data_IF_612070847099
#
_entry.id   IF_612070847099
#
_cell.length_a   1.000
_cell.length_b   1.000
_cell.length_c   1.000
_cell.angle_alpha   90.00
_cell.angle_beta   90.00
_cell.angle_gamma   90.00
#
_symmetry.space_group_name_H-M   'P 1'
#
loop_
_entity.id
_entity.type
_entity.pdbx_description
1 polymer ?
#
# COMPACT_ATOMS: atom_id res chain seq x y z
N UNK A 1 30.47 51.99 -64.46
CA UNK A 1 29.71 52.23 -63.04
C UNK A 1 28.60 51.38 -62.80
N UNK A 2 28.49 50.50 -61.79
CA UNK A 2 27.52 49.25 -61.78
C UNK A 2 27.25 49.50 -60.04
N UNK A 3 26.33 50.03 -59.74
CA UNK A 3 25.83 50.21 -58.81
C UNK A 3 25.23 48.89 -57.80
N UNK A 4 25.65 48.77 -56.21
CA UNK A 4 25.81 47.59 -55.30
C UNK A 4 23.91 48.17 -55.20
N UNK A 5 23.41 46.16 -55.36
CA UNK A 5 21.90 45.90 -55.01
C UNK A 5 22.22 45.78 -53.14
N UNK A 6 21.88 46.48 -52.42
CA UNK A 6 21.23 46.30 -51.21
C UNK A 6 20.24 45.27 -50.89
N UNK A 7 20.52 43.86 -50.17
CA UNK A 7 19.74 43.05 -50.05
C UNK A 7 18.88 43.32 -48.97
N UNK A 8 18.05 43.82 -48.52
CA UNK A 8 16.90 43.71 -47.59
C UNK A 8 16.82 41.94 -46.98
N UNK A 9 17.68 42.12 -45.89
CA UNK A 9 16.95 41.10 -45.20
C UNK A 9 15.40 41.05 -44.27
N UNK A 10 14.91 40.54 -44.11
CA UNK A 10 13.49 40.22 -43.85
C UNK A 10 13.74 40.15 -42.24
N UNK A 11 13.77 41.55 -41.64
CA UNK A 11 13.73 41.81 -40.42
C UNK A 11 12.57 41.16 -39.49
N UNK A 12 11.56 40.10 -39.76
CA UNK A 12 10.61 39.29 -39.36
C UNK A 12 11.22 38.15 -39.01
N UNK A 13 12.80 37.58 -39.51
CA UNK A 13 13.55 36.57 -38.98
C UNK A 13 14.26 36.84 -37.60
N UNK A 14 14.76 37.93 -37.25
CA UNK A 14 15.61 38.65 -36.25
C UNK A 14 14.87 38.49 -34.98
N UNK A 15 13.65 38.98 -34.75
CA UNK A 15 12.85 38.61 -34.03
C UNK A 15 12.13 37.75 -32.85
N UNK A 16 11.67 36.46 -34.05
CA UNK A 16 11.25 35.01 -33.90
C UNK A 16 12.40 33.96 -32.95
N UNK A 17 13.64 34.45 -33.35
CA UNK A 17 14.65 33.36 -32.57
C UNK A 17 14.60 33.98 -30.82
N UNK A 18 15.12 35.12 -30.85
CA UNK A 18 14.91 35.45 -29.14
C UNK A 18 13.93 35.50 -28.46
N UNK A 19 12.46 35.42 -28.83
CA UNK A 19 11.68 34.75 -28.59
C UNK A 19 11.67 33.18 -28.20
N UNK A 20 11.87 32.32 -29.30
CA UNK A 20 11.58 31.05 -28.99
C UNK A 20 13.11 30.83 -27.95
N UNK A 21 14.02 31.23 -27.93
CA UNK A 21 15.33 31.02 -27.17
C UNK A 21 14.78 31.91 -25.92
N UNK A 22 13.90 32.78 -25.76
CA UNK A 22 13.20 32.66 -24.22
C UNK A 22 12.34 32.43 -23.69
N UNK A 23 11.43 31.56 -24.26
CA UNK A 23 10.39 30.43 -24.12
C UNK A 23 11.27 29.48 -23.89
N UNK A 24 12.18 28.82 -24.32
CA UNK A 24 13.19 27.73 -24.21
C UNK A 24 14.19 28.20 -22.51
N UNK A 25 14.62 29.22 -22.83
CA UNK A 25 15.01 29.52 -20.94
C UNK A 25 14.23 29.68 -20.25
N UNK A 26 12.76 30.47 -20.47
CA UNK A 26 11.72 30.28 -19.57
C UNK A 26 11.22 28.52 -18.84
N UNK A 27 11.18 27.79 -19.93
CA UNK A 27 10.97 26.26 -19.97
C UNK A 27 11.86 25.28 -19.21
N UNK A 28 12.95 25.59 -19.13
CA UNK A 28 14.07 24.90 -18.53
C UNK A 28 14.20 25.86 -16.92
N UNK A 29 13.79 26.78 -17.04
CA UNK A 29 13.74 27.26 -15.88
C UNK A 29 12.63 26.95 -14.70
N UNK A 30 11.47 26.72 -15.34
CA UNK A 30 10.37 26.31 -15.06
C UNK A 30 10.86 25.29 -14.46
N UNK A 31 11.53 24.17 -14.94
CA UNK A 31 12.31 22.58 -14.67
C UNK A 31 12.77 22.96 -13.09
N UNK A 32 13.28 24.06 -13.11
CA UNK A 32 14.59 24.36 -11.66
C UNK A 32 13.84 24.95 -10.57
N UNK A 33 12.38 25.40 -10.55
CA UNK A 33 11.65 25.06 -9.07
C UNK A 33 11.15 24.29 -9.13
N UNK A 34 11.86 23.11 -7.83
CA UNK A 34 11.26 22.49 -6.79
C UNK A 34 10.48 23.04 -5.82
N UNK A 35 8.91 22.79 -6.19
CA UNK A 35 8.08 23.19 -5.01
C UNK A 35 8.74 22.81 -3.81
N UNK A 36 8.33 24.05 -2.98
CA UNK A 36 8.91 23.57 -1.31
C UNK A 36 7.93 22.34 -0.92
N UNK A 37 8.75 21.42 -0.52
CA UNK A 37 7.69 20.17 -0.03
C UNK A 37 6.77 21.27 1.00
N UNK A 38 5.48 20.55 0.85
CA UNK A 38 4.02 21.15 1.57
C UNK A 38 4.26 19.82 2.74
N UNK A 39 5.29 19.10 2.54
CA UNK A 39 5.30 18.48 4.29
C UNK A 39 6.99 18.20 4.76
N UNK A 40 6.89 18.66 5.92
CA UNK A 40 7.85 19.02 6.83
C UNK A 40 8.81 17.96 6.59
N UNK A 41 10.17 18.62 6.46
CA UNK A 41 11.72 17.79 5.89
C UNK A 41 11.66 16.42 7.36
N UNK A 42 11.33 14.72 6.53
CA UNK A 42 11.08 13.85 7.48
C UNK A 42 12.94 13.42 7.46
N UNK A 43 12.69 12.83 8.81
CA UNK A 43 13.61 12.15 8.91
C UNK A 43 14.58 11.28 8.02
N UNK A 44 15.51 11.28 7.79
CA UNK A 44 16.07 10.24 6.42
C UNK A 44 15.76 9.30 7.06
N UNK A 45 14.96 8.12 5.78
CA UNK A 45 14.52 6.99 6.32
C UNK A 45 15.45 5.46 6.38
N UNK A 46 15.46 4.79 7.73
CA UNK A 46 16.80 3.88 7.89
C UNK A 46 16.33 2.33 7.60
N UNK A 47 16.94 1.76 6.60
CA UNK A 47 16.72 0.50 6.23
C UNK A 47 16.84 -0.38 7.26
N UNK A 48 17.37 -0.13 8.11
CA UNK A 48 17.77 -1.31 9.61
C UNK A 48 17.03 -1.25 10.02
N UNK A 49 16.05 -0.48 10.39
CA UNK A 49 14.59 -0.28 11.22
C UNK A 49 13.47 -0.46 10.60
N UNK A 50 13.17 -1.07 9.19
CA UNK A 50 12.93 -1.63 8.20
C UNK A 50 11.90 -2.74 9.42
N UNK A 51 10.43 -2.82 9.47
CA UNK A 51 9.78 -3.53 9.82
C UNK A 51 8.47 -3.98 8.91
N UNK A 52 7.95 -5.26 8.51
CA UNK A 52 7.06 -5.84 8.07
C UNK A 52 5.64 -6.34 9.06
N UNK A 53 4.71 -6.23 9.15
CA UNK A 53 3.67 -6.81 9.60
C UNK A 53 2.81 -6.95 9.09
N UNK A 54 2.39 -8.54 9.23
CA UNK A 54 0.81 -8.78 8.58
C UNK A 54 0.19 -8.68 9.29
N UNK A 55 -1.04 -8.46 8.70
CA UNK A 55 -2.60 -8.55 9.18
C UNK A 55 -3.59 -9.67 7.98
N UNK A 56 -3.55 -10.40 9.34
CA UNK A 56 -4.42 -11.38 8.61
C UNK A 56 -5.99 -10.93 9.10
N UNK A 57 -7.13 -11.12 7.85
CA UNK A 57 -8.55 -10.42 8.08
C UNK A 57 -9.14 -12.28 7.80
N UNK A 58 -9.89 -11.97 8.90
CA UNK A 58 -10.77 -13.32 8.58
C UNK A 58 -11.96 -13.77 9.39
N UNK A 59 -12.72 -14.19 9.26
CA UNK A 59 -14.10 -14.15 10.26
C UNK A 59 -14.57 -15.91 10.22
N UNK A 60 -15.36 -16.37 8.90
CA UNK A 60 -15.91 -18.08 9.43
C UNK A 60 -15.58 -18.71 8.53
N UNK A 61 -14.15 -18.75 8.18
CA UNK A 61 -14.17 -19.61 7.25
C UNK A 61 -12.88 -20.19 7.34
N UNK A 62 -12.57 -21.45 8.41
CA UNK A 62 -11.66 -22.27 8.87
C UNK A 62 -10.59 -22.61 7.96
N UNK A 63 -10.99 -23.59 6.91
CA UNK A 63 -10.19 -24.27 5.98
C UNK A 63 -9.19 -23.29 4.86
N UNK A 64 -10.15 -22.06 4.70
CA UNK A 64 -9.84 -21.14 3.87
C UNK A 64 -8.36 -20.13 4.66
N UNK A 65 -8.94 -19.83 6.01
CA UNK A 65 -7.93 -19.72 6.78
C UNK A 65 -6.56 -20.62 6.98
N UNK A 66 -6.88 -21.57 7.31
CA UNK A 66 -6.18 -22.33 7.77
C UNK A 66 -4.73 -22.24 6.59
N UNK A 67 -5.53 -22.75 5.07
CA UNK A 67 -4.72 -22.80 4.22
C UNK A 67 -3.90 -21.19 3.94
N UNK A 68 -4.51 -20.03 4.06
CA UNK A 68 -3.95 -19.20 3.92
C UNK A 68 -2.46 -18.52 5.31
N UNK A 69 -2.82 -19.08 6.15
CA UNK A 69 -1.57 -19.45 7.34
C UNK A 69 -0.84 -20.43 7.22
N UNK A 70 -1.01 -21.45 6.86
CA UNK A 70 0.19 -22.33 6.06
C UNK A 70 1.41 -21.81 5.30
N UNK A 71 0.43 -21.09 3.69
CA UNK A 71 1.03 -20.07 3.07
C UNK A 71 2.23 -19.06 3.64
N UNK A 72 1.64 -18.33 4.70
CA UNK A 72 2.41 -16.92 5.20
C UNK A 72 3.73 -18.36 5.83
N UNK A 73 3.23 -19.49 6.77
CA UNK A 73 4.10 -19.77 7.38
C UNK A 73 5.25 -20.70 6.88
N UNK A 74 4.96 -20.98 5.37
CA UNK A 74 5.91 -21.52 4.76
C UNK A 74 6.86 -20.67 3.76
N UNK A 75 6.38 -19.01 3.92
CA UNK A 75 7.38 -18.41 2.87
C UNK A 75 8.78 -17.87 3.61
N UNK A 76 9.50 -17.31 2.70
CA UNK A 76 10.52 -17.10 3.02
C UNK A 76 10.80 -15.58 3.13
N UNK A 77 11.01 -15.52 4.89
CA UNK A 77 10.84 -14.36 5.26
C UNK A 77 12.90 -13.22 5.52
N UNK A 78 13.81 -13.88 4.37
CA UNK A 78 15.00 -13.70 4.41
C UNK A 78 15.88 -13.70 5.52
N UNK A 79 15.10 -14.32 6.85
CA UNK A 79 15.83 -14.33 8.21
C UNK A 79 15.20 -13.08 8.69
N UNK A 80 14.81 -12.30 8.34
CA UNK A 80 14.07 -11.08 9.26
C UNK A 80 12.65 -11.58 10.07
N UNK A 81 12.41 -11.06 11.40
CA UNK A 81 11.23 -11.60 12.34
C UNK A 81 10.25 -10.56 11.56
N UNK A 82 9.02 -11.40 11.39
CA UNK A 82 7.83 -11.03 10.73
C UNK A 82 6.72 -10.65 11.78
N UNK A 83 6.38 -10.02 12.36
CA UNK A 83 4.74 -10.04 13.20
C UNK A 83 4.11 -10.68 11.94
N UNK A 84 2.98 -11.50 13.04
CA UNK A 84 1.60 -12.01 12.50
C UNK A 84 0.40 -11.47 13.76
N UNK A 85 -0.37 -10.39 13.07
CA UNK A 85 -1.78 -10.29 13.54
C UNK A 85 -2.67 -10.80 13.18
N UNK A 86 -3.46 -11.93 13.57
CA UNK A 86 -4.53 -12.79 13.09
C UNK A 86 -5.86 -11.26 13.57
N UNK A 87 -6.54 -10.92 12.58
CA UNK A 87 -7.83 -10.17 12.66
C UNK A 87 -8.95 -11.07 12.66
N UNK A 88 -10.02 -11.06 14.08
CA UNK A 88 -11.03 -12.37 13.84
C UNK A 88 -12.21 -11.29 14.00
N UNK A 89 -13.11 -11.26 12.99
CA UNK A 89 -14.53 -10.16 13.05
C UNK A 89 -15.39 -11.30 14.22
N UNK A 90 -16.33 -10.95 14.63
CA UNK A 90 -17.61 -11.09 15.52
C UNK A 90 -18.37 -11.96 14.92
N UNK A 91 -18.99 -12.71 15.17
CA UNK A 91 -20.20 -13.08 14.49
C UNK A 91 -21.48 -12.33 14.84
N UNK A 92 -23.01 -11.99 13.52
CA UNK A 92 -23.55 -11.40 14.46
C UNK A 92 -24.35 -12.19 15.38
N UNK A 93 -25.26 -11.19 16.41
CA UNK A 93 -26.36 -11.56 17.13
C UNK A 93 -27.09 -12.51 16.63
N UNK A 94 -27.64 -14.18 17.55
CA UNK A 94 -28.33 -15.27 17.09
C UNK A 94 -28.11 -15.93 15.74
N UNK A 95 -26.38 -16.27 15.30
CA UNK A 95 -25.55 -16.92 14.45
C UNK A 95 -26.29 -18.08 14.57
N UNK A 96 -25.93 -18.84 13.21
CA UNK A 96 -26.57 -20.61 13.58
C UNK A 96 -25.51 -21.35 14.20
N UNK A 97 -25.82 -22.15 14.70
CA UNK A 97 -24.68 -23.32 15.09
C UNK A 97 -23.99 -23.89 14.48
N UNK A 98 -23.93 -23.87 12.99
CA UNK A 98 -22.85 -24.18 12.07
C UNK A 98 -22.00 -23.01 12.29
N UNK A 99 -22.07 -21.76 12.00
CA UNK A 99 -21.21 -20.66 11.96
C UNK A 99 -20.56 -20.42 13.32
N UNK A 100 -21.11 -21.00 14.72
CA UNK A 100 -20.68 -21.01 16.20
C UNK A 100 -19.64 -21.83 15.85
N UNK A 101 -20.30 -22.93 15.56
CA UNK A 101 -18.61 -23.89 15.22
C UNK A 101 -17.71 -23.61 14.34
N UNK A 102 -17.54 -23.23 13.30
CA UNK A 102 -16.65 -22.36 12.53
C UNK A 102 -15.95 -21.55 13.05
N UNK A 103 -16.33 -21.08 14.36
CA UNK A 103 -16.12 -19.41 14.73
C UNK A 103 -15.12 -20.47 15.99
N UNK A 104 -15.36 -21.70 16.47
CA UNK A 104 -14.87 -21.80 17.76
C UNK A 104 -13.21 -22.89 16.83
N UNK A 105 -13.63 -23.39 16.01
CA UNK A 105 -12.55 -24.08 15.18
C UNK A 105 -11.36 -23.24 15.07
N UNK A 106 -12.08 -22.09 14.21
CA UNK A 106 -10.84 -20.94 14.12
C UNK A 106 -10.63 -20.57 15.41
N UNK A 107 -10.44 -20.11 16.43
CA UNK A 107 -10.14 -19.37 17.77
C UNK A 107 -9.25 -20.82 17.79
N UNK A 108 -9.46 -22.18 17.83
CA UNK A 108 -8.56 -23.06 17.91
C UNK A 108 -7.87 -23.90 17.29
N UNK A 109 -8.07 -23.40 16.50
CA UNK A 109 -6.89 -23.76 15.04
C UNK A 109 -5.89 -22.22 15.18
N UNK A 110 -6.14 -20.72 15.05
CA UNK A 110 -5.22 -19.41 15.38
C UNK A 110 -4.77 -19.48 16.45
N UNK A 111 -4.90 -20.14 17.59
CA UNK A 111 -4.46 -20.35 18.81
C UNK A 111 -3.21 -21.61 19.03
N UNK A 112 -3.51 -22.69 18.41
CA UNK A 112 -2.70 -23.56 18.31
C UNK A 112 -1.51 -23.57 16.99
N UNK A 113 -1.78 -22.63 16.23
CA UNK A 113 -0.82 -22.66 15.12
C UNK A 113 0.72 -22.19 15.11
N UNK A 114 1.40 -22.75 14.87
CA UNK A 114 2.66 -22.11 15.13
C UNK A 114 3.39 -20.91 14.20
N UNK A 115 3.88 -19.84 14.88
CA UNK A 115 4.45 -18.48 13.60
C UNK A 115 5.85 -19.03 13.72
N UNK A 116 6.53 -19.45 13.59
CA UNK A 116 8.15 -19.44 13.66
C UNK A 116 8.56 -18.18 12.81
N UNK A 117 8.73 -16.99 12.58
CA UNK A 117 8.88 -16.21 12.21
C UNK A 117 8.92 -14.78 12.95
N UNK A 118 8.00 -14.39 14.14
CA UNK A 118 8.52 -13.40 15.12
C UNK A 118 6.84 -13.68 16.21
N UNK A 119 6.74 -12.30 15.89
CA UNK A 119 5.35 -12.52 17.11
C UNK A 119 4.23 -12.68 16.82
N UNK A 120 3.47 -13.85 17.76
CA UNK A 120 1.68 -13.99 16.81
C UNK A 120 0.91 -13.57 17.72
N UNK A 121 -0.01 -12.62 17.09
CA UNK A 121 -1.16 -11.86 18.01
C UNK A 121 -2.33 -12.08 17.56
N UNK A 122 -3.42 -12.19 18.27
CA UNK A 122 -4.96 -12.64 17.90
C UNK A 122 -5.99 -11.78 18.20
N UNK A 123 -6.07 -11.12 17.47
CA UNK A 123 -7.29 -9.81 17.80
C UNK A 123 -8.73 -10.30 17.42
N UNK A 124 -9.41 -10.63 18.56
CA UNK A 124 -11.20 -10.69 18.50
C UNK A 124 -11.95 -9.33 18.40
N UNK A 125 -12.53 -8.93 17.68
CA UNK A 125 -13.60 -8.08 17.74
C UNK A 125 -14.54 -8.69 18.81
N UNK A 126 -15.45 -7.53 19.38
CA UNK A 126 -16.42 -7.97 20.78
C UNK A 126 -17.81 -7.44 19.91
N UNK A 127 -17.77 -6.84 18.77
CA UNK A 127 -18.99 -6.55 18.01
C UNK A 127 -18.53 -7.41 16.64
N UNK A 128 -19.70 -7.11 15.64
CA UNK A 128 -19.75 -7.05 13.92
C UNK A 128 -19.33 -6.34 13.18
N UNK A 129 -17.79 -6.19 12.76
CA UNK A 129 -17.93 -4.72 12.12
C UNK A 129 -17.91 -4.69 10.66
N UNK A 130 -18.07 -6.04 10.07
CA UNK A 130 -18.20 -6.16 8.61
C UNK A 130 -16.55 -6.08 7.92
N UNK A 131 -17.02 -6.52 6.38
CA UNK A 131 -15.54 -6.17 5.67
C UNK A 131 -14.76 -4.92 5.89
N UNK A 132 -15.67 -3.46 5.70
CA UNK A 132 -15.62 -2.47 5.06
C UNK A 132 -14.32 -2.15 6.64
N UNK A 133 -15.13 -2.12 7.68
CA UNK A 133 -14.53 -1.85 8.75
C UNK A 133 -13.37 -2.29 9.52
N UNK A 134 -13.05 -4.07 9.25
CA UNK A 134 -12.29 -5.11 9.02
C UNK A 134 -10.92 -4.18 8.48
N UNK A 135 -10.54 -3.87 6.92
CA UNK A 135 -9.72 -3.59 6.11
C UNK A 135 -9.31 -2.09 7.11
N UNK A 136 -10.37 -1.23 7.11
CA UNK A 136 -10.29 0.58 7.13
C UNK A 136 -9.04 -0.03 8.88
N UNK A 137 -10.06 -0.56 9.84
CA UNK A 137 -9.27 -0.58 11.64
C UNK A 137 -7.82 -1.66 11.16
N UNK A 138 -7.55 -2.34 9.97
CA UNK A 138 -6.57 -3.66 10.29
C UNK A 138 -5.32 -2.96 10.64
N UNK A 139 -5.07 -1.32 10.66
CA UNK A 139 -3.37 -1.43 10.60
C UNK A 139 -3.28 0.81 10.91
N UNK A 140 -2.52 0.60 11.95
CA UNK A 140 -2.45 1.96 12.30
C UNK A 140 -0.59 2.06 12.65
N UNK A 141 0.31 2.47 11.59
CA UNK A 141 1.19 2.13 11.53
C UNK A 141 2.46 2.90 13.00
N UNK A 142 3.25 2.62 13.79
CA UNK A 142 4.07 2.87 15.15
C UNK A 142 5.14 3.66 14.51
N UNK A 143 5.62 3.83 13.40
CA UNK A 143 6.55 4.51 12.81
C UNK A 143 6.86 4.51 11.26
N UNK A 144 7.71 5.03 10.85
CA UNK A 144 7.61 5.69 9.42
C UNK A 144 8.35 4.51 8.65
N UNK A 145 8.89 3.29 9.99
CA UNK A 145 10.00 2.31 9.00
C UNK A 145 8.80 0.88 9.32
N UNK A 146 7.67 1.13 9.93
CA UNK A 146 6.93 0.02 10.15
C UNK A 146 5.73 0.10 8.73
N UNK A 147 5.95 -1.38 7.81
CA UNK A 147 5.13 -1.08 6.95
C UNK A 147 3.91 -2.73 6.79
N UNK A 148 2.74 -2.72 6.89
CA UNK A 148 1.77 -3.81 6.85
C UNK A 148 1.62 -4.04 5.23
N UNK A 149 1.24 -5.78 5.41
CA UNK A 149 0.61 -6.74 4.24
C UNK A 149 -0.47 -7.06 5.36
N UNK A 150 -1.42 -6.63 4.28
CA UNK A 150 -2.93 -6.81 4.68
C UNK A 150 -3.34 -7.98 3.98
N UNK A 151 -3.99 -8.82 4.27
CA UNK A 151 -3.97 -10.47 3.77
C UNK A 151 -5.73 -10.64 4.11
N UNK A 152 -6.54 -11.40 2.72
CA UNK A 152 -7.77 -12.26 3.33
C UNK A 152 -7.77 -13.65 3.58
N UNK A 153 -8.14 -14.53 4.49
CA UNK A 153 -8.02 -15.61 4.76
C UNK A 153 -8.39 -16.59 3.81
N UNK A 154 -9.06 -15.90 2.60
CA UNK A 154 -8.79 -16.96 1.36
C UNK A 154 -8.14 -16.96 0.31
N UNK A 155 -6.96 -16.12 0.48
CA UNK A 155 -5.40 -15.96 -0.13
C UNK A 155 -4.64 -16.92 0.21
N UNK A 156 -3.82 -17.61 -0.74
CA UNK A 156 -2.95 -18.06 -0.80
C UNK A 156 -1.40 -17.30 -1.18
N UNK A 157 -0.37 -17.36 -0.45
CA UNK A 157 0.78 -16.25 -1.02
C UNK A 157 1.88 -17.58 -1.69
N UNK A 158 2.30 -16.74 -2.69
CA UNK A 158 4.22 -17.56 -2.85
C UNK A 158 4.51 -17.47 -2.01
N UNK A 159 5.71 -18.64 -1.39
CA UNK A 159 6.94 -18.05 -0.79
C UNK A 159 7.87 -16.75 -0.48
N UNK A 160 7.58 -16.71 -2.43
CA UNK A 160 8.39 -15.82 -2.19
C UNK A 160 7.95 -13.82 -2.16
N UNK A 161 6.72 -14.06 -2.02
CA UNK A 161 5.67 -12.82 -1.57
C UNK A 161 6.49 -11.59 -0.43
N UNK A 162 7.34 -12.31 0.35
CA UNK A 162 7.97 -11.13 1.24
C UNK A 162 9.07 -10.53 0.25
N UNK A 163 9.83 -11.29 0.05
CA UNK A 163 11.19 -10.89 -0.79
C UNK A 163 10.30 -9.31 -1.83
N UNK A 164 9.24 -9.92 -2.84
CA UNK A 164 8.96 -9.04 -3.37
C UNK A 164 8.18 -7.78 -2.88
N UNK A 165 7.53 -7.86 -1.87
CA UNK A 165 7.32 -6.87 -0.28
C UNK A 165 8.45 -5.41 -0.24
N UNK A 166 9.37 -6.76 0.05
CA UNK A 166 10.84 -5.98 0.75
C UNK A 166 11.48 -5.05 -0.44
N UNK A 167 11.52 -5.57 -1.52
CA UNK A 167 12.16 -5.29 -2.71
C UNK A 167 11.95 -4.09 -2.99
N UNK A 168 10.38 -4.21 -3.04
CA UNK A 168 9.56 -2.78 -3.78
C UNK A 168 9.79 -1.36 -2.54
N UNK A 169 9.72 -2.07 -1.13
CA UNK A 169 10.22 -0.32 0.06
C UNK A 169 11.24 -0.08 -0.36
N UNK A 170 12.73 -1.04 0.08
CA UNK A 170 13.94 -0.89 -0.41
C UNK A 170 14.15 0.07 -1.61
N UNK A 171 13.21 -0.39 -3.01
CA UNK A 171 13.51 0.44 -4.02
C UNK A 171 12.99 1.54 -4.06
N UNK A 172 11.72 1.71 -3.34
CA UNK A 172 10.92 2.83 -3.93
C UNK A 172 10.67 4.00 -2.47
N UNK A 173 11.23 3.70 -1.52
CA UNK A 173 11.02 4.62 -0.13
C UNK A 173 12.33 4.49 0.23
N UNK A 174 13.37 3.70 0.38
CA UNK A 174 14.99 4.02 1.53
C UNK A 174 15.53 3.78 0.13
N UNK A 175 15.60 3.66 -1.16
CA UNK A 175 17.17 4.04 -2.16
C UNK A 175 16.87 5.72 -2.35
N UNK A 176 17.35 6.51 -1.87
CA UNK A 176 17.49 7.72 -2.43
C UNK A 176 17.40 8.17 -4.17
N UNK A 177 17.73 7.17 -4.98
CA UNK A 177 18.12 7.90 -6.50
C UNK A 177 16.26 7.46 -6.77
N UNK A 178 15.75 6.47 -6.64
CA UNK A 178 14.64 5.70 -6.58
C UNK A 178 13.25 5.83 -6.11
N UNK A 179 13.55 6.91 -4.72
CA UNK A 179 12.40 7.34 -3.98
C UNK A 179 11.31 7.99 -4.99
N UNK A 180 10.28 7.64 -4.74
CA UNK A 180 8.81 8.07 -5.13
C UNK A 180 7.78 8.16 -4.12
N UNK A 181 7.47 9.43 -4.08
CA UNK A 181 6.13 9.90 -2.84
C UNK A 181 5.36 9.47 -3.68
N UNK A 182 4.79 9.26 -4.70
CA UNK A 182 4.22 8.47 -5.41
C UNK A 182 3.54 7.06 -5.40
N UNK A 183 4.61 6.24 -5.03
CA UNK A 183 4.24 4.66 -4.64
C UNK A 183 3.47 4.60 -3.00
N UNK A 184 2.54 4.33 -3.07
CA UNK A 184 2.04 4.23 -1.70
C UNK A 184 2.22 2.36 -1.32
N UNK A 185 2.07 1.95 -1.76
CA UNK A 185 2.25 0.16 -2.17
C UNK A 185 1.97 -0.60 -3.24
N UNK A 186 1.86 -1.81 -3.09
CA UNK A 186 1.26 -3.18 -3.90
C UNK A 186 0.40 -3.61 -3.41
N UNK A 187 -0.64 -4.51 -4.40
CA UNK A 187 -1.92 -5.02 -3.99
C UNK A 187 -1.31 -5.94 -5.38
N UNK A 188 -2.41 -7.27 -5.05
CA UNK A 188 -2.96 -8.10 -5.69
C UNK A 188 -4.11 -7.63 -6.72
N UNK A 189 -4.61 -7.01 -6.28
CA UNK A 189 -6.58 -6.37 -6.76
C UNK A 189 -6.33 -5.18 -7.03
N UNK A 190 -7.18 -4.94 -8.14
CA UNK A 190 -7.00 -3.46 -9.02
C UNK A 190 -7.57 -2.51 -7.83
N UNK A 191 -7.24 -1.29 -7.94
CA UNK A 191 -8.14 -0.05 -7.38
C UNK A 191 -9.32 0.05 -7.87
N UNK A 192 -10.34 -0.54 -7.68
CA UNK A 192 -11.60 -1.02 -8.11
C UNK A 192 -12.64 -0.17 -6.77
N UNK A 193 -12.10 -0.22 -5.72
CA UNK A 193 -13.10 -0.14 -4.28
C UNK A 193 -12.55 1.29 -4.33
N UNK A 194 -13.75 2.21 -4.11
CA UNK A 194 -14.17 3.39 -3.41
C UNK A 194 -14.68 3.45 -2.22
N UNK A 195 -13.90 3.58 -0.67
CA UNK A 195 -14.47 3.73 0.57
C UNK A 195 -15.61 4.96 0.03
N UNK A 196 -16.50 4.57 1.05
CA UNK A 196 -17.80 5.54 0.98
C UNK A 196 -18.94 5.23 0.06
N UNK A 197 -18.91 4.97 -1.02
CA UNK A 197 -19.89 5.11 -2.16
C UNK A 197 -21.03 3.76 -2.08
N UNK A 198 -21.26 3.12 -1.01
CA UNK A 198 -22.31 2.25 -0.38
C UNK A 198 -23.17 3.37 0.25
N UNK A 199 -22.81 4.42 1.26
CA UNK A 199 -23.72 5.12 2.24
C UNK A 199 -24.76 5.98 2.00
N UNK A 200 -24.66 6.44 0.29
CA UNK A 200 -25.90 7.09 -0.60
C UNK A 200 -27.55 6.32 -0.60
N UNK A 201 -26.94 5.09 -1.32
CA UNK A 201 -28.34 3.98 -1.45
C UNK A 201 -29.53 3.34 -0.95
N UNK A 202 -29.07 3.75 0.96
CA UNK A 202 -29.85 3.22 1.96
C UNK A 202 -30.76 3.92 2.29
N UNK A 203 -30.47 5.23 2.34
CA UNK A 203 -31.56 6.71 3.00
C UNK A 203 -33.04 6.37 2.17
N UNK A 204 -33.73 5.53 2.09
CA UNK A 204 -35.02 5.47 1.97
C UNK A 204 -35.86 3.88 1.64
N UNK A 205 -35.92 3.33 2.78
CA UNK A 205 -36.75 2.51 2.94
C UNK A 205 -37.00 2.24 4.00
N UNK A 206 -38.35 2.64 4.93
CA UNK A 206 -39.24 2.90 5.97
C UNK A 206 -39.98 1.39 5.63
#
# INVERSE_FOLDING_TARGET
MASPRHRSFPLRLLVLFPVSLCILLLLLRRSSYAAPPLIPARPAPDPHRFSLLIKLLAYDRPAPLLRCLRSLASADYDGDRVALHVLLDHLPPNSSAPLLAASHEILTAVDAFPWPHGEKRIHYRVANAGLQAQWIEAWWPGSDDEFAFVVEDDLEVSPLYYRFLKRVVMRYYYDRENYSPYVFGASLQRPRFVAGESLVSNVNAC
#
